data_IF_534154268357
#
_entry.id   IF_534154268357
#
_cell.length_a   1.000
_cell.length_b   1.000
_cell.length_c   1.000
_cell.angle_alpha   90.00
_cell.angle_beta   90.00
_cell.angle_gamma   90.00
#
_symmetry.space_group_name_H-M   'P 1'
#
loop_
_entity.id
_entity.type
_entity.pdbx_description
1 polymer ?
#
# COMPACT_ATOMS: atom_id res chain seq x y z
N UNK A 1 29.32 4.17 -23.54
CA UNK A 1 28.71 2.96 -22.56
C UNK A 1 27.86 3.45 -22.49
N UNK A 2 26.54 2.25 -23.31
CA UNK A 2 25.13 2.17 -23.43
C UNK A 2 24.78 1.28 -22.53
N UNK A 3 23.83 1.74 -21.49
CA UNK A 3 22.79 0.43 -20.74
C UNK A 3 21.97 0.20 -21.33
N UNK A 4 21.89 -0.87 -21.70
CA UNK A 4 20.64 -1.51 -22.38
C UNK A 4 19.36 -1.84 -21.27
N UNK A 5 18.47 -0.82 -21.49
CA UNK A 5 17.36 -0.78 -20.18
C UNK A 5 16.33 -2.07 -21.13
N UNK A 6 15.99 -2.95 -20.43
CA UNK A 6 14.42 -4.06 -21.08
C UNK A 6 13.47 -3.11 -20.28
N UNK A 7 11.94 -4.07 -20.63
CA UNK A 7 11.22 -3.17 -20.59
C UNK A 7 11.07 -2.52 -18.92
N UNK A 8 11.35 -1.64 -18.71
CA UNK A 8 10.98 -0.77 -17.30
C UNK A 8 9.38 -1.47 -16.78
N UNK A 9 9.43 -1.91 -15.77
CA UNK A 9 7.98 -2.14 -15.08
C UNK A 9 7.29 -1.17 -15.59
N UNK A 10 5.93 -1.06 -16.70
CA UNK A 10 5.09 0.51 -16.51
C UNK A 10 4.03 0.55 -15.71
N UNK A 11 4.90 1.19 -14.59
CA UNK A 11 3.86 1.74 -13.70
C UNK A 11 2.90 0.53 -12.66
N UNK A 12 3.41 -0.12 -11.48
CA UNK A 12 3.22 -1.13 -10.86
C UNK A 12 1.86 -0.60 -9.83
N UNK A 13 0.38 -0.78 -10.92
CA UNK A 13 -0.71 -0.13 -10.61
C UNK A 13 -1.03 -0.63 -8.69
N UNK A 14 -1.78 0.18 -8.39
CA UNK A 14 -1.84 0.02 -6.71
C UNK A 14 -2.41 -1.11 -6.60
N UNK A 15 -1.90 -2.36 -6.05
CA UNK A 15 -2.49 -3.62 -5.62
C UNK A 15 -2.42 -3.83 -4.48
N UNK A 16 -3.75 -4.45 -4.08
CA UNK A 16 -3.58 -5.20 -2.02
C UNK A 16 -1.99 -5.67 -1.79
N UNK A 17 -1.70 -5.53 -0.90
CA UNK A 17 -0.07 -6.04 -0.81
C UNK A 17 0.87 -4.37 -0.86
N UNK A 18 0.56 -3.61 -1.69
CA UNK A 18 1.67 -2.75 -2.18
C UNK A 18 2.01 -1.70 -0.82
N UNK A 19 3.42 -1.41 -0.44
CA UNK A 19 3.37 -0.88 0.37
C UNK A 19 4.10 0.46 -0.12
N UNK A 20 3.61 2.00 1.30
CA UNK A 20 3.88 3.04 0.39
C UNK A 20 4.98 4.31 1.22
N UNK A 21 5.96 4.94 0.92
CA UNK A 21 6.32 5.70 1.97
C UNK A 21 4.94 6.63 2.53
N UNK A 22 4.98 6.47 3.76
CA UNK A 22 4.16 8.07 4.22
C UNK A 22 4.33 9.58 4.03
N UNK A 23 3.60 10.24 3.12
CA UNK A 23 4.53 11.19 2.18
C UNK A 23 4.88 12.68 3.08
N UNK A 24 4.28 12.85 4.41
CA UNK A 24 5.29 13.96 5.20
C UNK A 24 4.22 13.11 6.59
N UNK A 25 4.30 14.56 7.58
CA UNK A 25 3.76 15.09 8.96
C UNK A 25 4.77 13.99 10.04
N UNK A 26 4.42 13.80 11.01
CA UNK A 26 4.45 13.07 12.18
C UNK A 26 5.39 10.91 11.49
N UNK A 27 4.19 11.03 10.90
CA UNK A 27 4.67 9.49 10.53
C UNK A 27 5.53 9.39 9.46
N UNK A 28 6.05 10.43 8.80
CA UNK A 28 7.10 10.23 7.75
C UNK A 28 8.46 10.41 8.71
N UNK A 29 8.04 11.04 9.36
CA UNK A 29 9.58 11.77 10.62
C UNK A 29 9.87 9.66 11.34
N UNK A 30 8.69 9.87 11.72
CA UNK A 30 8.68 8.37 12.49
C UNK A 30 9.00 7.06 12.03
N UNK A 31 9.24 7.20 10.85
CA UNK A 31 9.73 5.99 9.80
C UNK A 31 8.57 4.60 9.41
N UNK A 32 7.69 5.59 9.50
CA UNK A 32 6.19 4.84 9.66
C UNK A 32 5.84 4.32 8.13
N UNK A 33 4.93 3.54 7.26
CA UNK A 33 4.51 3.27 6.27
C UNK A 33 3.08 2.66 6.31
N UNK A 34 2.90 2.71 4.92
CA UNK A 34 1.38 2.40 4.92
C UNK A 34 0.98 1.41 3.71
N UNK A 35 0.06 0.13 4.34
CA UNK A 35 0.30 -1.26 3.58
C UNK A 35 -1.26 -0.86 2.87
N UNK A 36 -1.38 -1.28 1.13
CA UNK A 36 -3.01 -1.05 1.16
C UNK A 36 -3.53 -2.49 1.32
N UNK A 37 -4.89 -2.42 1.75
CA UNK A 37 -5.59 -3.92 2.26
C UNK A 37 -6.57 -3.94 1.25
N UNK A 38 -7.05 -2.59 0.65
CA UNK A 38 -7.98 -2.94 0.01
C UNK A 38 -8.16 -1.44 -1.27
N UNK A 39 -9.10 -1.51 -2.85
CA UNK A 39 -9.60 -0.61 -3.51
C UNK A 39 -10.82 -0.99 -3.23
N UNK A 40 -11.29 0.65 -2.20
CA UNK A 40 -12.79 0.47 -2.57
C UNK A 40 -13.70 0.69 -4.42
N UNK A 41 -14.77 0.17 -4.27
CA UNK A 41 -15.91 0.72 -5.74
C UNK A 41 -15.72 1.95 -6.09
N UNK A 42 -15.40 2.96 -4.71
CA UNK A 42 -15.47 4.59 -5.00
C UNK A 42 -13.61 4.96 -5.47
N UNK A 43 -13.30 3.93 -5.81
CA UNK A 43 -11.40 4.08 -5.97
C UNK A 43 -11.01 4.78 -4.79
N UNK A 44 -11.74 4.50 -3.83
CA UNK A 44 -9.91 5.16 -2.26
C UNK A 44 -9.63 3.37 -2.30
N UNK A 45 -8.22 4.18 -1.51
CA UNK A 45 -7.43 3.13 -1.45
C UNK A 45 -7.42 2.94 0.06
N UNK A 46 -7.70 1.96 0.59
CA UNK A 46 -7.52 1.91 2.06
C UNK A 46 -6.39 1.41 2.61
N UNK A 47 -5.43 1.70 3.64
CA UNK A 47 -4.38 1.48 4.28
C UNK A 47 -4.00 1.18 5.41
N UNK A 48 -3.40 0.54 5.87
CA UNK A 48 -3.47 0.03 7.43
C UNK A 48 -1.50 0.57 7.25
N UNK A 49 -1.34 1.39 8.30
CA UNK A 49 -0.11 2.08 8.77
C UNK A 49 0.61 1.32 9.62
N UNK A 50 1.83 0.94 9.41
CA UNK A 50 2.64 0.38 10.32
C UNK A 50 3.99 1.47 11.02
N UNK A 51 4.44 1.14 11.82
CA UNK A 51 5.98 1.54 12.39
C UNK A 51 6.90 0.89 11.24
N UNK A 52 8.25 1.36 11.97
CA UNK A 52 9.74 1.32 11.64
C UNK A 52 10.19 -0.66 11.79
N UNK A 53 9.04 -0.66 13.26
CA UNK A 53 9.55 -2.15 13.45
C UNK A 53 8.63 -2.89 12.60
N UNK A 54 7.41 -2.58 11.71
CA UNK A 54 6.33 -3.09 11.48
C UNK A 54 5.31 -3.60 12.30
N UNK A 55 4.93 -2.91 13.23
CA UNK A 55 3.84 -2.85 14.07
C UNK A 55 2.69 -1.92 13.44
N UNK A 56 1.09 -2.22 13.44
CA UNK A 56 0.42 -1.67 13.27
C UNK A 56 -0.14 -0.60 14.51
N UNK A 57 0.04 0.88 13.77
CA UNK A 57 0.01 1.77 14.63
C UNK A 57 -1.24 2.60 14.24
N UNK A 58 -2.24 2.29 13.09
CA UNK A 58 -2.94 3.09 12.80
C UNK A 58 -3.38 2.70 11.16
N UNK A 59 -5.16 3.32 10.53
CA UNK A 59 -5.33 3.17 9.68
C UNK A 59 -5.57 4.68 8.68
N UNK A 60 -5.65 4.62 7.32
CA UNK A 60 -5.99 5.64 6.63
C UNK A 60 -6.56 5.77 4.70
N UNK A 61 -6.94 6.46 4.65
CA UNK A 61 -7.21 6.12 3.18
C UNK A 61 -7.09 7.73 2.71
N UNK A 62 -6.65 7.20 1.24
CA UNK A 62 -6.52 8.15 0.01
C UNK A 62 -7.56 8.00 -1.33
N UNK A 63 -7.82 9.02 -1.73
CA UNK A 63 -8.24 8.75 -3.29
C UNK A 63 -7.30 7.82 -4.26
N UNK A 64 -7.57 6.76 -5.06
CA UNK A 64 -6.63 6.30 -5.62
C UNK A 64 -5.55 6.85 -6.50
N UNK A 65 -6.35 7.63 -7.47
CA UNK A 65 -5.75 8.69 -8.07
C UNK A 65 -4.07 9.40 -7.17
N UNK A 66 -3.93 9.73 -6.16
CA UNK A 66 -3.00 10.21 -5.34
C UNK A 66 -2.29 8.90 -4.21
N UNK A 67 -2.40 7.59 -5.02
CA UNK A 67 -1.58 6.55 -4.80
C UNK A 67 -1.26 6.04 -6.10
N UNK A 68 -1.49 5.97 -7.17
CA UNK A 68 -1.36 5.66 -8.66
C UNK A 68 0.09 6.48 -8.55
N UNK A 69 0.67 7.66 -8.37
CA UNK A 69 1.28 8.64 -8.34
C UNK A 69 2.31 8.35 -7.79
N UNK A 70 2.21 7.61 -6.77
CA UNK A 70 3.38 7.03 -6.08
C UNK A 70 4.05 5.18 -6.21
N UNK A 71 5.63 5.67 -6.16
CA UNK A 71 5.96 4.10 -6.29
C UNK A 71 5.99 3.33 -4.82
N UNK A 72 5.36 2.40 -5.51
CA UNK A 72 5.34 1.14 -3.55
C UNK A 72 7.12 0.76 -3.77
N UNK A 73 7.22 0.86 -2.10
CA UNK A 73 8.56 0.88 -1.68
C UNK A 73 8.64 -0.75 -1.30
N UNK A 74 7.81 -1.53 -0.97
CA UNK A 74 7.91 -2.69 -1.07
C UNK A 74 6.42 -3.74 -1.39
N UNK A 75 6.47 -4.91 -1.10
CA UNK A 75 5.52 -5.67 -1.00
C UNK A 75 4.81 -6.49 -0.02
N UNK A 76 4.00 -6.96 0.74
CA UNK A 76 3.33 -7.84 1.75
C UNK A 76 3.21 -9.03 0.94
N UNK A 77 3.63 -9.56 1.04
CA UNK A 77 3.39 -11.70 0.31
C UNK A 77 2.45 -11.82 1.06
N UNK A 78 0.91 -12.17 1.01
CA UNK A 78 -0.26 -13.60 1.25
C UNK A 78 -1.21 -12.14 1.58
N UNK A 79 -1.31 -10.94 1.39
CA UNK A 79 -2.19 -9.82 1.69
C UNK A 79 -3.42 -10.46 0.21
N UNK A 80 -2.45 -10.51 -0.83
CA UNK A 80 -2.80 -10.74 -2.02
C UNK A 80 -3.61 -11.84 -2.35
N UNK A 81 -3.58 -12.99 -1.20
CA UNK A 81 -4.32 -14.08 -0.88
C UNK A 81 -5.28 -14.56 0.07
N UNK A 82 -5.51 -13.09 0.84
CA UNK A 82 -6.17 -13.76 1.95
C UNK A 82 -7.84 -12.92 0.76
N UNK A 83 -8.64 -14.19 1.86
CA UNK A 83 -9.78 -14.44 1.31
C UNK A 83 -10.68 -14.08 2.94
N UNK A 84 -12.31 -13.39 2.94
CA UNK A 84 -12.51 -13.61 4.34
C UNK A 84 -13.92 -13.51 3.93
N UNK A 85 -14.10 -13.95 5.03
CA UNK A 85 -16.22 -14.44 4.85
C UNK A 85 -16.83 -14.46 5.93
N UNK A 86 -17.58 -13.47 5.97
CA UNK A 86 -18.52 -12.71 7.28
C UNK A 86 -19.48 -13.85 7.43
N UNK A 87 -19.54 -14.31 8.77
CA UNK A 87 -20.21 -15.28 9.52
C UNK A 87 -21.50 -14.27 10.47
N UNK A 88 -22.83 -14.44 10.24
CA UNK A 88 -23.70 -14.22 11.43
C UNK A 88 -23.04 -14.56 12.97
N UNK A 89 -23.20 -13.74 14.25
CA UNK A 89 -22.74 -13.84 15.17
C UNK A 89 -24.09 -15.40 15.93
N UNK A 90 -24.26 -16.19 16.64
CA UNK A 90 -25.16 -16.98 17.49
C UNK A 90 -25.80 -15.80 18.14
#
# INVERSE_FOLDING_TARGET
>A
MRINVTELPTFAQPVVGNVYACGGGYGRKAGHAMVLLAITAKQSALLLVIDKDGEPVGVTSYGLHAIEERAPIAFVRGLDQIDLTMEPLP
#
